data_IF_290823414520
#
_entry.id   IF_290823414520
#
_cell.length_a   1.000
_cell.length_b   1.000
_cell.length_c   1.000
_cell.angle_alpha   90.00
_cell.angle_beta   90.00
_cell.angle_gamma   90.00
#
_symmetry.space_group_name_H-M   'P 1'
#
loop_
_entity.id
_entity.type
_entity.pdbx_description
1 polymer ?
#
# COMPACT_ATOMS: atom_id res chain seq x y z
N UNK A 1 -20.76 -4.57 7.26
CA UNK A 1 -20.22 -3.16 7.07
C UNK A 1 -19.53 -3.55 5.40
N UNK A 2 -19.05 -2.31 4.61
CA UNK A 2 -18.78 -1.99 3.25
C UNK A 2 -17.47 -1.44 3.22
N UNK A 3 -16.55 -1.13 4.40
CA UNK A 3 -15.18 -0.96 4.46
C UNK A 3 -14.39 -2.15 4.60
N UNK A 4 -13.21 -1.92 4.37
CA UNK A 4 -12.47 -2.90 4.04
C UNK A 4 -11.04 -2.68 4.08
N UNK A 5 -9.96 -3.13 4.91
CA UNK A 5 -8.54 -2.50 4.99
C UNK A 5 -7.66 -4.01 4.58
N UNK A 6 -6.81 -3.21 3.83
CA UNK A 6 -5.73 -4.29 3.04
C UNK A 6 -4.52 -3.64 3.98
N UNK A 7 -3.91 -4.45 4.64
CA UNK A 7 -2.88 -4.19 6.34
C UNK A 7 -1.65 -4.95 5.72
N UNK A 8 -0.64 -3.98 5.16
CA UNK A 8 1.07 -5.01 4.83
C UNK A 8 1.97 -4.11 6.03
N UNK A 9 1.65 -4.54 7.38
CA UNK A 9 2.36 -4.24 8.44
C UNK A 9 3.24 -5.60 8.34
N UNK A 10 3.56 -6.50 7.91
CA UNK A 10 4.36 -7.72 7.80
C UNK A 10 5.43 -7.32 7.25
N UNK A 11 5.29 -5.94 6.03
CA UNK A 11 6.34 -5.46 5.79
C UNK A 11 7.22 -4.20 6.61
N UNK A 12 6.66 -4.01 7.48
CA UNK A 12 7.33 -2.65 8.34
C UNK A 12 8.92 -3.50 9.04
N UNK A 13 9.87 -2.78 8.20
CA UNK A 13 11.07 -2.54 8.61
C UNK A 13 11.96 -4.20 8.04
N UNK A 14 11.01 -4.53 6.95
CA UNK A 14 12.13 -5.46 6.06
C UNK A 14 13.24 -4.66 5.76
N UNK A 15 14.62 -5.47 5.75
CA UNK A 15 15.60 -5.00 5.21
C UNK A 15 15.49 -4.80 3.53
N UNK A 16 16.11 -3.84 2.73
CA UNK A 16 15.98 -3.75 1.54
C UNK A 16 17.68 -4.41 1.36
N UNK A 17 17.39 -4.86 0.19
CA UNK A 17 18.94 -4.57 -0.76
C UNK A 17 19.21 -3.56 -1.66
N UNK A 18 20.33 -3.40 -2.11
CA UNK A 18 20.67 -2.91 -3.10
C UNK A 18 20.65 -3.51 -5.16
N UNK A 19 20.54 -2.97 -5.99
CA UNK A 19 20.64 -3.53 -7.46
C UNK A 19 21.70 -2.27 -8.14
N UNK A 20 22.61 -3.07 -8.59
CA UNK A 20 23.39 -2.67 -8.96
C UNK A 20 24.32 -1.34 -8.71
N UNK A 21 24.08 -1.34 -6.95
CA UNK A 21 24.87 0.11 -6.07
C UNK A 21 23.85 0.67 -5.42
N UNK A 22 22.14 0.71 -6.29
CA UNK A 22 21.86 1.54 -6.25
C UNK A 22 20.35 0.60 -4.90
N UNK A 23 19.89 1.93 -3.78
CA UNK A 23 19.21 1.34 -2.96
C UNK A 23 18.13 1.16 -3.28
N UNK A 24 17.48 -0.21 -2.65
CA UNK A 24 15.93 -0.23 -3.19
C UNK A 24 15.08 -0.12 -1.74
N UNK A 25 13.65 -0.10 -1.95
CA UNK A 25 13.02 0.35 -1.20
C UNK A 25 11.70 -0.44 -1.13
N UNK A 26 10.89 -0.64 0.11
CA UNK A 26 9.75 -1.22 0.27
C UNK A 26 8.79 -0.35 0.95
N UNK A 27 7.56 -0.14 0.58
CA UNK A 27 6.41 0.38 1.42
C UNK A 27 5.70 -0.24 2.47
N UNK A 28 5.20 -0.15 3.73
CA UNK A 28 4.33 -0.82 4.08
C UNK A 28 2.81 -0.58 4.47
N UNK A 29 2.38 -0.26 3.59
CA UNK A 29 1.10 0.29 3.21
C UNK A 29 -0.19 0.05 3.79
N UNK A 30 -1.03 0.83 4.51
CA UNK A 30 -2.38 0.67 4.96
C UNK A 30 -3.39 1.03 3.66
N UNK A 31 -4.22 0.45 2.96
CA UNK A 31 -5.24 0.60 1.96
C UNK A 31 -6.18 -0.25 2.53
N UNK A 32 -7.44 1.55 2.30
CA UNK A 32 -9.08 1.41 2.74
C UNK A 32 -10.02 1.26 1.55
N UNK A 33 -10.28 0.24 1.48
CA UNK A 33 -11.32 -0.25 0.59
C UNK A 33 -12.95 0.07 0.77
N UNK A 34 -13.55 0.74 -0.46
CA UNK A 34 -15.05 0.27 -0.08
C UNK A 34 -15.42 -0.49 -1.34
N UNK A 35 -16.74 -1.26 -0.61
CA UNK A 35 -17.28 -2.25 -1.28
C UNK A 35 -18.54 -1.17 -1.71
N UNK A 36 -18.54 -1.03 -3.14
CA UNK A 36 -19.68 0.08 -4.00
C UNK A 36 -20.87 -0.74 -3.72
N UNK A 37 -21.69 -0.25 -3.66
CA UNK A 37 -23.47 -0.91 -4.20
C UNK A 37 -23.48 -2.09 -5.49
N UNK A 38 -22.62 -1.69 -6.64
CA UNK A 38 -22.65 -2.32 -8.22
C UNK A 38 -21.31 -3.32 -7.29
N UNK A 39 -21.08 -3.80 -6.40
CA UNK A 39 -20.13 -5.26 -6.43
C UNK A 39 -18.36 -5.06 -6.51
N UNK A 40 -18.23 -3.63 -6.46
CA UNK A 40 -16.48 -3.43 -6.90
C UNK A 40 -15.99 -2.85 -5.57
N UNK A 41 -14.90 -3.20 -5.46
CA UNK A 41 -13.87 -2.91 -4.23
C UNK A 41 -12.95 -1.83 -4.59
N UNK A 42 -13.27 -0.67 -4.10
CA UNK A 42 -12.73 0.27 -4.71
C UNK A 42 -11.80 1.00 -3.40
N UNK A 43 -10.15 1.82 -3.86
CA UNK A 43 -9.81 2.16 -2.86
C UNK A 43 -9.66 3.38 -2.61
N UNK A 44 -9.63 3.78 -1.30
CA UNK A 44 -10.51 5.07 -0.92
C UNK A 44 -9.67 5.92 0.01
N UNK A 45 -8.63 5.49 0.64
CA UNK A 45 -7.57 6.01 1.13
C UNK A 45 -6.47 5.12 1.58
N UNK A 46 -5.35 5.83 0.94
CA UNK A 46 -3.84 4.74 1.24
C UNK A 46 -3.31 5.79 2.17
N UNK A 47 -2.97 5.08 3.15
CA UNK A 47 -1.13 5.54 4.05
C UNK A 47 0.25 4.65 3.38
N UNK A 48 1.05 5.38 3.37
CA UNK A 48 2.58 4.20 3.21
C UNK A 48 2.97 4.24 3.91
N UNK A 49 2.98 4.01 5.14
CA UNK A 49 3.54 3.82 6.19
C UNK A 49 2.72 3.39 7.58
N UNK A 50 3.10 2.70 8.05
CA UNK A 50 2.17 2.05 9.73
C UNK A 50 1.96 3.40 10.85
N UNK A 51 3.10 4.04 9.80
CA UNK A 51 3.22 4.99 11.35
C UNK A 51 2.20 5.92 11.04
N UNK A 52 1.50 6.55 12.44
CA UNK A 52 0.57 7.51 12.24
C UNK A 52 1.34 8.87 12.24
N UNK A 53 0.29 10.02 11.30
CA UNK A 53 1.10 11.05 11.44
C UNK A 53 1.44 11.32 9.77
N UNK A 54 1.42 9.96 8.92
CA UNK A 54 2.17 10.34 7.90
C UNK A 54 1.16 10.39 7.02
N UNK A 55 1.38 11.22 5.90
CA UNK A 55 0.29 11.56 4.81
C UNK A 55 -0.23 10.46 3.81
N UNK A 56 -1.69 10.99 4.29
CA UNK A 56 -3.12 10.19 3.66
C UNK A 56 -3.35 9.80 2.07
N UNK A 57 -3.33 9.82 1.19
CA UNK A 57 -3.66 9.91 -0.35
C UNK A 57 -5.31 9.48 -0.52
N UNK A 58 -5.78 10.37 -1.22
CA UNK A 58 -6.75 9.96 -1.28
C UNK A 58 -7.43 10.18 -3.00
N UNK A 59 -7.94 9.65 -3.79
CA UNK A 59 -8.71 10.03 -4.94
C UNK A 59 -8.80 11.04 -5.35
N UNK A 60 -7.90 11.65 -6.07
CA UNK A 60 -7.85 12.96 -6.77
C UNK A 60 -6.88 13.95 -6.82
N UNK A 61 -5.90 13.31 -4.88
CA UNK A 61 -4.54 14.10 -5.04
C UNK A 61 -3.67 13.61 -5.96
N UNK A 62 -2.42 14.54 -6.85
CA UNK A 62 -2.04 14.33 -7.27
C UNK A 62 -0.90 13.01 -7.29
N UNK A 63 -1.08 12.70 -5.90
CA UNK A 63 0.09 11.97 -5.73
C UNK A 63 -0.70 10.47 -6.06
N UNK A 64 -2.02 10.16 -5.90
CA UNK A 64 -2.65 9.08 -6.33
C UNK A 64 -2.36 7.84 -6.90
N UNK A 65 -1.63 8.03 -7.96
CA UNK A 65 -1.35 6.98 -8.96
C UNK A 65 -0.12 6.49 -8.12
N UNK A 66 0.82 7.37 -7.45
CA UNK A 66 1.77 6.62 -7.12
C UNK A 66 1.74 5.80 -5.53
N UNK A 67 0.82 6.03 -5.20
CA UNK A 67 0.10 5.98 -4.17
C UNK A 67 -0.25 4.28 -3.87
N UNK A 68 -1.22 4.38 -4.62
CA UNK A 68 -1.45 2.67 -5.66
C UNK A 68 -0.45 2.01 -6.06
N UNK A 69 0.44 2.24 -6.99
CA UNK A 69 1.76 1.87 -7.34
C UNK A 69 2.66 1.12 -6.35
N UNK A 70 3.26 1.93 -5.00
CA UNK A 70 3.25 1.45 -4.06
C UNK A 70 2.60 0.29 -3.58
N UNK A 71 0.93 0.60 -3.16
CA UNK A 71 0.37 -0.56 -2.79
C UNK A 71 0.59 -2.05 -3.68
N UNK A 72 0.51 -1.87 -4.63
CA UNK A 72 0.45 -3.10 -5.67
C UNK A 72 2.69 -3.63 -5.81
N UNK A 73 3.29 -3.05 -5.18
CA UNK A 73 4.50 -3.17 -4.87
C UNK A 73 4.84 -3.91 -3.91
N UNK A 74 4.23 -3.45 -2.71
CA UNK A 74 3.73 -4.37 -1.57
C UNK A 74 3.03 -5.78 -1.69
N UNK A 75 2.17 -5.55 -1.97
CA UNK A 75 1.03 -6.86 -2.11
C UNK A 75 2.27 -7.80 -2.93
N UNK A 76 3.13 -7.46 -4.29
CA UNK A 76 3.98 -8.26 -5.28
C UNK A 76 5.02 -8.71 -4.25
N UNK A 77 5.89 -8.17 -3.21
CA UNK A 77 6.58 -8.53 -2.03
C UNK A 77 6.25 -9.61 -1.41
N UNK A 78 4.78 -9.21 -0.60
CA UNK A 78 3.75 -9.95 0.55
C UNK A 78 4.00 -11.23 -0.25
N UNK A 79 3.05 -11.44 -1.36
CA UNK A 79 2.34 -12.44 -2.51
C UNK A 79 3.50 -13.47 -2.51
N UNK A 80 4.73 -12.74 -3.11
CA UNK A 80 5.92 -13.81 -3.19
C UNK A 80 6.74 -14.16 -2.34
N UNK A 81 7.06 -13.95 -0.81
CA UNK A 81 7.96 -14.11 0.04
C UNK A 81 6.96 -15.15 0.79
N UNK A 82 5.48 -15.22 0.81
CA UNK A 82 4.86 -15.59 1.92
C UNK A 82 3.46 -16.59 1.62
N UNK A 83 2.95 -16.29 0.59
CA UNK A 83 1.93 -17.00 -0.07
C UNK A 83 2.35 -18.00 -1.65
#
# INVERSE_FOLDING_TARGET
GRLFLADYALLEGLPTGSLGGEPQFVAAPLCLLWLEPGGRLLPVAIQLSQHPGTPIFVPGDKGWPLAKLWVRGAHFTLHEMVT
#
